data_IF_416612216242
#
_entry.id   IF_416612216242
#
_cell.length_a   1.000
_cell.length_b   1.000
_cell.length_c   1.000
_cell.angle_alpha   90.00
_cell.angle_beta   90.00
_cell.angle_gamma   90.00
#
_symmetry.space_group_name_H-M   'P 1'
#
loop_
_entity.id
_entity.type
_entity.pdbx_description
1 polymer ?
#
# COMPACT_ATOMS: atom_id res chain seq x y z
N UNK A 1 -20.27 18.79 26.18
CA UNK A 1 -19.45 17.06 26.20
C UNK A 1 -18.50 16.85 24.68
N UNK A 2 -17.97 17.90 24.04
CA UNK A 2 -17.56 17.43 22.62
C UNK A 2 -16.09 16.86 22.64
N UNK A 3 -16.26 15.24 22.73
CA UNK A 3 -14.75 14.46 23.09
C UNK A 3 -13.76 14.95 21.64
N UNK A 4 -13.14 16.02 21.64
CA UNK A 4 -11.86 16.44 20.54
C UNK A 4 -10.51 15.36 21.15
N UNK A 5 -10.53 14.25 20.32
CA UNK A 5 -9.14 13.55 19.98
C UNK A 5 -8.53 14.05 19.72
N UNK A 6 -7.34 14.11 20.70
CA UNK A 6 -5.75 14.58 20.75
C UNK A 6 -5.32 14.59 19.52
N UNK A 7 -5.33 15.52 18.19
CA UNK A 7 -4.48 15.72 17.30
C UNK A 7 -3.20 15.04 17.82
N UNK A 8 -2.80 13.76 17.52
CA UNK A 8 -1.03 13.27 17.51
C UNK A 8 -0.67 13.47 16.44
N UNK A 9 0.17 14.60 16.80
CA UNK A 9 1.37 14.99 15.84
C UNK A 9 2.32 13.89 16.36
N UNK A 10 2.59 12.49 15.73
CA UNK A 10 2.76 11.58 15.64
C UNK A 10 2.94 10.79 14.38
N UNK A 11 3.05 12.11 13.03
CA UNK A 11 3.16 11.14 12.03
C UNK A 11 4.47 10.52 11.32
N UNK A 12 5.28 11.10 12.35
CA UNK A 12 6.78 10.36 11.87
C UNK A 12 7.34 8.91 12.75
N UNK A 13 6.38 8.00 13.00
CA UNK A 13 6.50 6.59 13.75
C UNK A 13 5.13 6.26 13.24
N UNK A 14 5.27 5.96 11.81
CA UNK A 14 4.21 4.73 11.31
C UNK A 14 4.62 3.45 11.77
N UNK A 15 3.78 2.99 13.03
CA UNK A 15 4.31 2.02 13.60
C UNK A 15 4.68 0.91 12.74
N UNK A 16 5.82 0.38 12.79
CA UNK A 16 6.25 -0.31 11.27
C UNK A 16 5.79 -1.77 11.94
N UNK A 17 5.28 -2.65 12.83
CA UNK A 17 4.66 -3.45 13.14
C UNK A 17 3.23 -3.62 12.28
N UNK A 18 2.56 -2.33 12.43
CA UNK A 18 1.64 -2.12 11.55
C UNK A 18 1.81 -2.26 9.94
N UNK A 19 2.68 -1.87 9.83
CA UNK A 19 2.77 -1.47 8.36
C UNK A 19 2.87 -3.14 7.92
N UNK A 20 4.00 -3.80 8.91
CA UNK A 20 4.80 -4.98 8.46
C UNK A 20 3.43 -5.96 8.58
N UNK A 21 2.45 -5.99 9.43
CA UNK A 21 1.34 -6.82 9.16
C UNK A 21 0.51 -6.86 8.07
N UNK A 22 0.20 -5.44 7.72
CA UNK A 22 -0.49 -4.86 6.32
C UNK A 22 -0.03 -5.81 5.42
N UNK A 23 1.33 -5.43 5.10
CA UNK A 23 1.97 -5.93 4.09
C UNK A 23 2.11 -7.67 4.20
N UNK A 24 2.06 -8.18 5.01
CA UNK A 24 1.68 -9.78 5.14
C UNK A 24 0.22 -9.97 4.98
N UNK A 25 -0.54 -9.75 5.04
CA UNK A 25 -1.85 -9.68 4.83
C UNK A 25 -2.01 -9.58 2.98
N UNK A 26 -1.76 -8.36 2.75
CA UNK A 26 -1.63 -8.11 1.00
C UNK A 26 -1.06 -9.33 0.52
N UNK A 27 0.19 -9.53 1.10
CA UNK A 27 1.10 -10.94 0.12
C UNK A 27 0.27 -12.55 0.08
N UNK A 28 -0.76 -12.57 1.57
CA UNK A 28 -1.56 -13.88 2.02
C UNK A 28 -2.56 -13.67 0.55
N UNK A 29 -3.26 -12.94 0.25
CA UNK A 29 -4.06 -12.62 -0.32
C UNK A 29 -3.98 -12.49 -1.68
N UNK A 30 -2.76 -11.87 -2.22
CA UNK A 30 -1.77 -11.88 -3.24
C UNK A 30 -1.83 -13.70 -4.02
N UNK A 31 -1.28 -14.37 -2.75
CA UNK A 31 -1.30 -16.22 -2.82
C UNK A 31 -2.43 -16.47 -3.05
N UNK A 32 -3.71 -16.15 -2.59
CA UNK A 32 -5.02 -16.36 -2.80
C UNK A 32 -5.72 -16.60 -3.93
N UNK A 33 -5.24 -15.28 -4.87
CA UNK A 33 -5.75 -14.44 -6.34
C UNK A 33 -5.55 -14.95 -7.37
N UNK A 34 -3.79 -15.64 -7.00
CA UNK A 34 -2.99 -16.05 -8.13
C UNK A 34 -2.73 -14.61 -8.86
N UNK A 35 -1.66 -15.38 -9.62
CA UNK A 35 -0.41 -13.96 -9.89
C UNK A 35 -1.22 -12.88 -11.02
N UNK A 36 -2.05 -13.80 -12.00
CA UNK A 36 -3.09 -12.62 -12.90
C UNK A 36 -3.62 -11.59 -12.36
N UNK A 37 -4.90 -11.71 -11.25
CA UNK A 37 -5.36 -11.00 -10.45
C UNK A 37 -4.77 -9.87 -9.80
N UNK A 38 -3.65 -10.52 -9.03
CA UNK A 38 -2.70 -9.43 -8.13
C UNK A 38 -2.01 -8.28 -8.93
N UNK A 39 -1.48 -9.36 -10.22
CA UNK A 39 -0.88 -8.09 -11.19
C UNK A 39 -1.75 -6.94 -11.92
N UNK A 40 -3.16 -7.38 -11.83
CA UNK A 40 -4.34 -6.93 -11.97
C UNK A 40 -4.52 -5.71 -11.31
N UNK A 41 -4.84 -5.92 -10.02
CA UNK A 41 -5.16 -5.04 -8.98
C UNK A 41 -4.02 -3.76 -8.73
N UNK A 42 -2.74 -4.42 -8.47
CA UNK A 42 -1.57 -3.69 -8.40
C UNK A 42 -1.54 -2.33 -9.26
N UNK A 43 -1.89 -3.09 -10.93
CA UNK A 43 -2.04 -1.71 -11.70
C UNK A 43 -3.14 -0.78 -11.62
N UNK A 44 -3.78 -1.47 -11.18
CA UNK A 44 -5.29 -0.49 -10.83
C UNK A 44 -4.95 0.80 -9.57
N UNK A 45 -4.19 0.24 -8.89
CA UNK A 45 -3.83 1.16 -7.21
C UNK A 45 -2.51 1.97 -7.91
N UNK A 46 -1.58 1.52 -8.73
CA UNK A 46 -0.82 2.27 -8.98
C UNK A 46 -0.93 3.58 -10.27
N UNK A 47 -2.52 3.44 -10.72
CA UNK A 47 -2.91 4.26 -11.29
C UNK A 47 -3.64 5.35 -11.09
N UNK A 48 -4.05 4.99 -9.38
CA UNK A 48 -4.34 5.96 -8.21
C UNK A 48 -3.39 7.14 -7.64
N UNK A 49 -2.51 6.27 -7.60
CA UNK A 49 -1.35 7.12 -7.12
C UNK A 49 -1.21 8.37 -8.21
N UNK A 50 -0.47 9.49 -7.61
CA UNK A 50 -0.01 10.57 -8.38
C UNK A 50 1.07 10.14 -9.11
N UNK A 51 1.30 11.00 -9.95
CA UNK A 51 2.47 10.65 -11.20
C UNK A 51 3.60 11.06 -10.37
N UNK A 52 4.28 10.14 -9.49
CA UNK A 52 5.66 10.06 -9.03
C UNK A 52 6.11 9.65 -9.21
N UNK A 53 6.84 9.74 -10.03
CA UNK A 53 8.36 8.69 -10.85
C UNK A 53 7.81 7.60 -11.16
N UNK A 54 7.41 6.95 -12.08
CA UNK A 54 8.05 5.66 -12.31
C UNK A 54 9.27 5.24 -12.39
N UNK A 55 9.52 4.17 -11.97
CA UNK A 55 10.63 3.55 -11.82
C UNK A 55 11.36 3.35 -13.10
N UNK A 56 12.26 4.13 -13.64
CA UNK A 56 13.10 3.96 -14.30
C UNK A 56 13.27 2.30 -14.50
N UNK A 57 12.75 1.67 -15.49
CA UNK A 57 13.40 0.34 -16.20
C UNK A 57 12.18 -0.76 -15.91
N UNK A 58 10.35 -0.62 -16.08
CA UNK A 58 9.84 -1.61 -16.75
C UNK A 58 9.50 -1.37 -17.99
N UNK A 59 10.78 -1.45 -19.05
CA UNK A 59 10.07 -2.11 -20.87
C UNK A 59 10.44 -3.18 -20.74
N UNK A 60 9.06 -4.03 -20.72
CA UNK A 60 9.46 -5.35 -21.16
C UNK A 60 9.09 -5.56 -22.85
N UNK A 61 10.52 -5.79 -23.65
CA UNK A 61 10.59 -5.88 -24.74
C UNK A 61 9.68 -7.62 -24.99
#
# INVERSE_FOLDING_TARGET
MQTQLPASSDGEKTDQAAIMLMLAYVEAECRRLGAEAAARHAAMAASLLPAQGAPAGVSLH
#
